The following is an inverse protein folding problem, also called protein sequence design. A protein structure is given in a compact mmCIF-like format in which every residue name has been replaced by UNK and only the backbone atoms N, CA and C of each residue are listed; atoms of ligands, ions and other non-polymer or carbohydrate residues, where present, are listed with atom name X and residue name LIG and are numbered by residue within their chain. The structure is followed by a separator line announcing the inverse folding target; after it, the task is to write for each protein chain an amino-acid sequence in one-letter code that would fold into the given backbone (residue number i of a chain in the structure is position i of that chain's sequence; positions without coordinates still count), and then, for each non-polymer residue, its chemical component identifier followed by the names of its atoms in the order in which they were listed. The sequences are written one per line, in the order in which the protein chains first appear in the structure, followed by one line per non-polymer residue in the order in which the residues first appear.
data_IF_255006022996
#
_entry.id   IF_255006022996
#
_cell.length_a   1.000
_cell.length_b   1.000
_cell.length_c   1.000
_cell.angle_alpha   90.00
_cell.angle_beta   90.00
_cell.angle_gamma   90.00
#
_symmetry.space_group_name_H-M   'P 1'
#
loop_
_entity.id
_entity.type
_entity.pdbx_description
1 polymer ?
#
# COMPACT_ATOMS: atom_id res chain seq x y z
N UNK A 1 14.21 2.89 -13.47
CA UNK A 1 14.16 3.44 -12.45
C UNK A 1 15.56 4.45 -11.81
N UNK A 2 15.19 5.62 -11.69
CA UNK A 2 16.22 6.72 -11.14
C UNK A 2 16.25 6.72 -9.74
N UNK A 3 17.66 6.60 -9.14
CA UNK A 3 17.68 6.77 -7.79
C UNK A 3 17.21 8.08 -7.29
N UNK A 4 17.63 8.80 -7.69
CA UNK A 4 16.64 10.41 -7.72
C UNK A 4 15.30 10.20 -7.38
N UNK A 5 14.52 10.11 -8.42
CA UNK A 5 13.15 9.65 -8.08
C UNK A 5 12.82 9.17 -6.86
N UNK A 6 12.81 7.86 -6.31
CA UNK A 6 13.00 6.98 -5.32
C UNK A 6 13.25 7.95 -3.88
N UNK A 7 14.07 8.90 -3.43
CA UNK A 7 14.56 9.50 -2.86
C UNK A 7 13.84 10.90 -2.62
N UNK A 8 12.96 11.56 -4.25
CA UNK A 8 11.87 12.63 -4.06
C UNK A 8 10.86 12.35 -3.60
N UNK A 9 10.54 10.80 -4.28
CA UNK A 9 9.02 10.07 -3.63
C UNK A 9 8.92 9.95 -2.25
N UNK A 10 9.77 9.66 -2.10
CA UNK A 10 10.21 9.12 0.00
C UNK A 10 10.44 10.68 1.29
N UNK A 11 10.78 11.69 0.16
CA UNK A 11 10.79 13.09 0.81
C UNK A 11 9.44 13.70 0.86
N UNK A 12 8.42 13.52 -0.14
CA UNK A 12 7.00 13.45 -0.43
C UNK A 12 6.20 13.03 0.16
N UNK A 13 6.82 11.96 0.51
CA UNK A 13 5.85 10.95 1.61
C UNK A 13 6.10 11.48 2.87
N UNK A 14 7.17 11.12 3.66
CA UNK A 14 7.49 12.01 4.76
C UNK A 14 7.26 12.76 5.17
N UNK A 15 6.70 14.19 4.18
CA UNK A 15 6.29 14.99 4.34
C UNK A 15 4.66 15.55 3.98
N UNK A 16 4.09 14.33 4.06
CA UNK A 16 2.20 13.95 4.07
C UNK A 16 1.89 14.28 2.78
N UNK A 17 2.53 13.90 1.64
CA UNK A 17 2.72 14.14 0.28
C UNK A 17 1.83 12.26 0.21
N UNK A 18 1.48 12.49 -1.52
CA UNK A 18 0.63 10.88 -2.40
C UNK A 18 1.75 11.01 -2.91
N UNK A 19 1.61 9.55 -3.56
CA UNK A 19 2.66 9.47 -4.26
C UNK A 19 2.26 8.02 -5.19
N UNK A 20 2.18 7.97 -6.08
CA UNK A 20 1.65 6.61 -7.36
C UNK A 20 3.44 6.16 -7.15
N UNK A 21 2.90 4.95 -7.60
CA UNK A 21 4.47 3.71 -7.83
C UNK A 21 3.74 2.22 -8.50
N UNK A 22 4.26 1.84 -8.90
CA UNK A 22 4.39 0.53 -9.79
C UNK A 22 4.02 -0.71 -8.96
N UNK A 23 3.59 -1.73 -8.07
CA UNK A 23 3.42 -2.73 -7.92
C UNK A 23 3.38 -4.34 -8.42
N UNK A 24 3.25 -5.03 -7.90
CA UNK A 24 2.97 -6.26 -8.85
C UNK A 24 1.73 -6.40 -9.64
N UNK A 25 0.84 -5.52 -9.29
CA UNK A 25 -0.38 -5.71 -10.42
C UNK A 25 -0.62 -4.69 -11.34
N UNK A 26 -0.92 -3.80 -11.08
CA UNK A 26 -1.38 -2.10 -11.18
C UNK A 26 -0.48 -1.42 -10.30
N UNK A 27 -0.76 0.07 -10.52
CA UNK A 27 -0.03 0.95 -9.63
C UNK A 27 -0.82 1.31 -8.57
N UNK A 28 -0.37 1.61 -7.25
CA UNK A 28 -0.71 1.98 -5.95
C UNK A 28 -0.69 3.30 -5.78
N UNK A 29 -1.43 3.88 -4.90
CA UNK A 29 -1.18 5.38 -4.15
C UNK A 29 -1.08 5.15 -3.15
N UNK A 30 -0.02 5.06 -2.46
CA UNK A 30 0.61 5.90 -1.22
C UNK A 30 1.03 7.02 -0.55
N UNK A 31 0.56 6.84 0.71
CA UNK A 31 1.24 7.91 2.18
C UNK A 31 1.88 7.06 2.81
N UNK A 32 2.28 8.38 3.91
CA UNK A 32 2.61 7.76 5.11
C UNK A 32 1.29 7.76 6.03
N UNK A 33 0.96 6.51 6.45
CA UNK A 33 0.12 5.59 7.28
C UNK A 33 -0.46 6.86 8.60
N UNK A 34 0.56 7.20 9.05
CA UNK A 34 0.78 7.81 10.90
C UNK A 34 0.18 9.20 10.16
N UNK A 35 0.28 9.71 9.18
CA UNK A 35 0.33 11.34 8.67
C UNK A 35 -1.67 11.15 8.18
N UNK A 36 -2.75 11.31 9.15
CA UNK A 36 -3.85 11.58 9.11
C UNK A 36 -4.56 12.54 8.08
N UNK A 37 -3.66 13.90 7.79
CA UNK A 37 -4.35 14.28 6.99
C UNK A 37 -4.01 14.22 4.84
N UNK A 38 -2.94 13.24 5.18
CA UNK A 38 -2.31 12.51 4.00
C UNK A 38 -3.38 11.37 4.07
N UNK A 39 -3.91 10.37 5.03
CA UNK A 39 -4.08 9.34 4.62
C UNK A 39 -6.20 9.76 4.20
N UNK A 40 -6.94 10.70 4.59
CA UNK A 40 -7.46 11.13 4.30
C UNK A 40 -7.65 12.03 2.90
N UNK A 41 -6.80 12.58 2.64
CA UNK A 41 -7.10 13.06 1.40
C UNK A 41 -6.46 12.03 0.18
N UNK A 42 -5.85 10.70 0.35
CA UNK A 42 -5.89 10.09 -0.27
C UNK A 42 -7.37 8.89 -0.02
N UNK A 43 -8.05 9.03 0.38
CA UNK A 43 -9.74 8.35 0.79
C UNK A 43 -10.40 9.54 -0.10
N UNK A 44 -10.33 10.44 -0.20
CA UNK A 44 -10.76 11.68 -1.12
C UNK A 44 -11.21 11.53 -2.40
N UNK A 45 -9.47 11.74 -2.40
CA UNK A 45 -9.07 11.25 -3.48
C UNK A 45 -9.35 10.52 -4.62
N UNK A 46 -9.58 8.57 -3.94
CA UNK A 46 -10.17 7.59 -4.24
C UNK A 46 -11.84 7.76 -4.12
N UNK A 47 -12.63 8.89 -3.43
CA UNK A 47 -14.07 8.24 -2.88
C UNK A 47 -14.21 7.59 -2.31
N UNK A 48 -13.22 6.64 -1.23
CA UNK A 48 -13.40 5.24 -0.33
C UNK A 48 -13.75 6.35 1.06
N UNK A 49 -14.72 5.27 1.57
CA UNK A 49 -15.11 5.38 2.77
C UNK A 49 -13.82 4.97 3.38
N UNK A 50 -13.93 5.68 4.80
CA UNK A 50 -12.98 5.39 5.91
C UNK A 50 -12.84 3.95 6.86
N UNK A 51 -14.00 3.69 6.71
CA UNK A 51 -14.61 2.48 7.17
C UNK A 51 -13.84 1.02 6.39
N UNK A 52 -13.41 1.07 4.87
CA UNK A 52 -13.47 0.29 4.65
C UNK A 52 -11.21 -0.19 4.42
N UNK A 53 -11.36 0.00 5.31
CA UNK A 53 -9.87 0.43 6.05
C UNK A 53 -8.96 -0.12 4.56
N UNK A 54 -7.11 0.33 4.93
CA UNK A 54 -6.41 0.26 4.01
C UNK A 54 -5.04 -0.64 4.20
N UNK A 55 -4.85 -1.20 3.23
CA UNK A 55 -3.51 -1.98 3.30
C UNK A 55 -2.22 -1.56 3.53
N UNK A 56 -1.31 -1.96 4.19
CA UNK A 56 -0.46 -1.43 4.30
C UNK A 56 1.12 -2.31 3.74
N UNK A 57 1.99 -1.80 2.69
CA UNK A 57 2.90 -2.34 2.33
C UNK A 57 4.54 -2.36 3.21
N UNK A 58 5.04 -2.73 2.66
CA UNK A 58 6.40 -2.85 3.55
C UNK A 58 7.64 -3.41 3.07
N UNK A 59 8.93 -3.23 2.82
CA UNK A 59 9.94 -3.64 2.20
C UNK A 59 10.42 -4.92 2.99
N UNK A 60 10.05 -5.27 4.18
CA UNK A 60 10.47 -6.28 5.57
C UNK A 60 9.04 -6.44 6.06
N UNK A 61 9.67 -7.39 7.36
CA UNK A 61 8.63 -7.23 8.61
C UNK A 61 8.79 -6.49 9.61
N UNK A 62 10.09 -5.99 9.66
CA UNK A 62 10.56 -4.88 10.88
C UNK A 62 9.92 -3.57 10.52
N UNK A 63 9.53 -2.95 9.42
CA UNK A 63 8.76 -1.94 9.11
C UNK A 63 7.10 -2.20 9.52
N UNK A 64 6.62 -3.48 9.57
CA UNK A 64 5.61 -3.55 10.19
C UNK A 64 5.19 -3.65 11.89
N UNK A 65 6.21 -4.05 12.12
CA UNK A 65 6.24 -4.26 13.50
C UNK A 65 6.06 -2.80 14.52
N UNK A 66 5.53 -1.86 13.94
CA UNK A 66 5.22 -0.98 14.52
C UNK A 66 3.53 -0.59 14.59
N UNK A 67 3.12 -1.41 13.52
CA UNK A 67 1.19 -1.52 13.10
C UNK A 67 0.88 -2.72 13.85
N UNK A 68 1.60 -3.89 14.01
CA UNK A 68 0.66 -5.64 14.36
C UNK A 68 1.65 -6.08 15.75
N UNK A 69 0.72 -6.71 15.93
CA UNK A 69 0.88 -7.40 17.38
C UNK A 69 2.10 -8.49 17.29
N UNK A 70 1.84 -9.30 16.28
CA UNK A 70 2.79 -10.87 16.03
C UNK A 70 2.19 -10.78 14.47
N UNK A 71 3.35 -11.79 13.80
CA UNK A 71 3.74 -12.26 12.43
C UNK A 71 3.41 -13.79 12.01
N UNK A 72 2.54 -14.52 12.27
CA UNK A 72 3.20 -15.64 12.60
C UNK A 72 3.66 -16.61 10.94
N UNK A 73 4.56 -17.36 11.50
CA UNK A 73 5.61 -17.90 10.71
C UNK A 73 4.94 -18.15 9.44
N UNK A 74 4.13 -19.09 9.30
CA UNK A 74 3.27 -19.08 7.89
C UNK A 74 3.65 -17.94 6.41
N UNK A 75 2.94 -17.05 7.55
CA UNK A 75 3.01 -15.43 6.83
C UNK A 75 4.12 -15.46 6.71
N UNK A 76 5.22 -14.74 7.83
CA UNK A 76 6.60 -14.64 7.36
C UNK A 76 7.09 -15.46 5.92
N UNK A 77 7.08 -16.83 6.33
CA UNK A 77 7.52 -17.14 4.64
C UNK A 77 6.87 -17.52 3.51
N UNK A 78 5.36 -16.63 3.97
CA UNK A 78 4.86 -16.38 2.46
C UNK A 78 5.72 -14.91 1.75
N UNK A 79 6.42 -14.25 2.11
CA UNK A 79 6.39 -12.83 1.95
C UNK A 79 8.24 -12.85 1.40
N UNK A 80 8.60 -12.13 0.87
CA UNK A 80 8.49 -11.10 0.24
C UNK A 80 7.73 -11.83 -1.10
N UNK A 81 6.36 -11.37 -1.04
CA UNK A 81 5.18 -11.59 -2.81
C UNK A 81 3.42 -11.18 -2.41
N UNK A 82 3.37 -11.69 -3.03
CA UNK A 82 2.05 -11.74 -3.59
C UNK A 82 1.03 -12.10 -3.15
N UNK A 83 1.16 -11.73 -1.49
CA UNK A 83 0.33 -12.46 -0.76
C UNK A 83 -0.12 -11.05 0.48
N UNK A 84 -1.26 -10.58 0.61
CA UNK A 84 -1.61 -9.91 2.21
C UNK A 84 -2.66 -10.56 2.57
N UNK A 85 -2.08 -10.12 3.90
CA UNK A 85 -2.66 -11.08 5.08
C UNK A 85 -3.29 -10.25 5.99
N UNK A 86 -4.43 -10.43 6.92
CA UNK A 86 -5.23 -9.34 7.65
C UNK A 86 -4.61 -9.87 9.35
N UNK A 87 -4.13 -9.64 9.91
CA UNK A 87 -2.86 -9.45 11.06
C UNK A 87 -3.86 -8.80 12.24
N UNK A 88 -3.51 -9.22 13.31
CA UNK A 88 -3.74 -8.13 14.63
C UNK A 88 -3.09 -7.26 14.57
N UNK A 89 -4.29 -5.95 14.47
CA UNK A 89 -2.92 -4.56 14.45
C UNK A 89 -2.88 -4.17 16.02
N UNK A 90 -1.68 -3.38 16.44
CA UNK A 90 -1.53 -3.09 17.63
C UNK A 90 -2.48 -1.69 18.32
N UNK A 91 -2.93 -1.63 18.93
CA UNK A 91 -3.65 -0.96 20.08
C UNK A 91 -3.57 0.50 19.27
N UNK A 92 -2.40 0.72 19.50
CA UNK A 92 -2.05 2.40 18.93
C UNK A 92 -2.10 2.36 17.32
N UNK A 93 -2.56 1.76 16.31
CA UNK A 93 -2.81 1.91 14.99
C UNK A 93 -4.03 2.48 14.97
N UNK A 94 -4.22 3.92 14.35
CA UNK A 94 -5.31 4.49 14.04
C UNK A 94 -6.83 4.00 13.40
N UNK A 95 -7.72 4.60 13.56
CA UNK A 95 -9.10 3.75 12.93
C UNK A 95 -9.53 4.30 11.55
N UNK A 96 -8.31 5.35 11.48
CA UNK A 96 -8.21 5.79 9.80
C UNK A 96 -7.29 4.50 8.99
N UNK A 97 -6.45 4.04 9.02
CA UNK A 97 -5.97 2.93 8.75
C UNK A 97 -6.66 1.36 8.81
N UNK A 98 -7.07 1.20 9.79
CA UNK A 98 -8.13 -0.14 10.20
C UNK A 98 -9.71 -0.27 9.47
N UNK A 99 -9.83 0.89 9.20
CA UNK A 99 -11.19 1.58 9.13
C UNK A 99 -12.83 0.46 10.26
N UNK A 100 -13.26 -0.18 10.16
CA UNK A 100 -14.34 -0.76 11.29
C UNK A 100 -14.09 -2.18 11.32
N UNK A 101 -12.74 -2.68 10.50
CA UNK A 101 -12.34 -4.03 10.44
C UNK A 101 -11.04 -4.34 11.70
N UNK A 102 -11.46 -5.43 12.50
CA UNK A 102 -10.41 -6.16 13.37
C UNK A 102 -9.17 -6.41 13.11
N UNK A 103 -9.07 -6.40 11.80
CA UNK A 103 -8.05 -7.13 11.43
C UNK A 103 -7.24 -5.73 10.54
N UNK A 104 -5.80 -5.54 10.53
CA UNK A 104 -4.69 -4.98 9.65
C UNK A 104 -4.50 -5.69 8.43
N UNK A 105 -5.17 -5.01 7.07
CA UNK A 105 -4.72 -5.58 5.88
C UNK A 105 -3.05 -5.57 5.76
N UNK A 106 -1.65 -6.39 5.40
CA UNK A 106 -0.28 -6.03 5.34
C UNK A 106 -0.14 -6.62 4.70
N UNK A 107 1.00 -6.39 3.78
CA UNK A 107 2.32 -7.23 2.71
C UNK A 107 3.54 -6.97 2.84
N UNK A 108 4.27 -7.23 2.68
CA UNK A 108 5.27 -7.70 2.52
C UNK A 108 5.65 -7.94 1.00
N UNK A 109 6.31 -6.74 0.33
CA UNK A 109 6.05 -6.66 -1.23
C UNK A 109 7.33 -7.15 -1.94
N UNK A 110 7.24 -7.85 -3.40
CA UNK A 110 7.95 -8.74 -3.79
C UNK A 110 8.20 -7.41 -5.24
N UNK A 111 7.78 -6.56 -5.44
CA UNK A 111 7.96 -5.55 -6.17
C UNK A 111 9.41 -4.99 -6.47
N UNK A 112 10.18 -4.48 -7.10
CA UNK A 112 11.56 -3.79 -7.04
C UNK A 112 10.92 -2.38 -6.11
N UNK A 113 10.61 -1.81 -7.56
CA UNK A 113 10.51 -0.17 -6.86
C UNK A 113 9.56 -0.24 -5.77
N UNK A 114 8.04 -0.49 -5.50
CA UNK A 114 7.89 -0.45 -4.18
C UNK A 114 8.38 -0.77 -3.06
N UNK A 115 9.20 -2.07 -2.77
CA UNK A 115 9.90 -1.92 -1.99
C UNK A 115 11.22 -1.11 -1.77
N UNK A 116 11.97 -0.54 -2.48
CA UNK A 116 12.76 0.44 -2.62
C UNK A 116 12.14 1.30 -1.98
N UNK A 117 10.99 1.79 -2.20
CA UNK A 117 10.18 3.18 -1.86
C UNK A 117 10.17 3.26 -0.28
N UNK A 118 9.44 2.01 0.09
CA UNK A 118 9.56 1.75 1.66
C UNK A 118 10.63 1.58 2.59
N UNK A 119 11.97 1.36 1.72
CA UNK A 119 13.16 1.52 2.02
C UNK A 119 13.90 2.77 2.05
N UNK A 120 13.72 3.62 1.23
CA UNK A 120 14.15 5.08 0.98
C UNK A 120 12.75 5.91 2.34
N UNK A 121 11.69 5.67 1.86
CA UNK A 121 10.77 6.34 3.48
C UNK A 121 11.35 5.98 4.72
N UNK A 122 11.89 5.06 4.34
CA UNK A 122 11.81 4.24 6.24
C UNK A 122 10.97 4.00 7.15
N UNK A 123 9.95 3.35 6.05
CA UNK A 123 8.44 2.74 7.01
C UNK A 123 7.44 2.19 6.16
N UNK A 124 6.48 1.31 6.26
CA UNK A 124 5.80 1.12 5.66
C UNK A 124 4.89 2.27 5.18
N UNK A 125 4.17 1.96 3.91
CA UNK A 125 3.42 2.63 3.35
C UNK A 125 1.79 2.24 3.32
N UNK A 126 0.80 3.30 3.08
CA UNK A 126 -0.60 3.04 2.52
C UNK A 126 0.02 2.54 1.64
N UNK A 127 -1.20 1.06 0.69
CA UNK A 127 -0.82 0.94 -0.81
C UNK A 127 -2.31 0.63 -0.86
N UNK A 128 -2.80 1.35 -2.07
CA UNK A 128 -4.10 1.36 -2.65
C UNK A 128 -3.97 1.18 -3.99
N UNK A 129 -5.31 0.74 -5.22
CA UNK A 129 -5.02 0.68 -6.61
C UNK A 129 -4.88 2.14 -6.69
N UNK A 130 -4.39 2.44 -7.96
CA UNK A 130 -4.21 3.56 -8.63
C UNK A 130 -5.86 3.82 -9.70
N UNK A 131 -6.66 3.74 -8.82
CA UNK A 131 -7.96 3.68 -9.93
C UNK A 131 -9.13 5.05 -8.43
N UNK A 132 -10.37 5.54 -9.38
CA UNK A 132 -11.21 6.04 -8.51
C UNK A 132 -12.34 5.09 -8.21
N UNK A 133 -13.43 4.73 -6.94
CA UNK A 133 -14.22 3.77 -6.52
C UNK A 133 -14.76 2.91 -7.85
N UNK A 134 -14.98 2.23 -7.86
CA UNK A 134 -15.42 1.07 -8.68
C UNK A 134 -14.55 0.97 -10.41
N UNK A 135 -13.72 2.15 -10.14
CA UNK A 135 -12.88 2.11 -11.70
C UNK A 135 -12.02 1.09 -11.81
N UNK A 136 -11.09 0.74 -12.95
CA UNK A 136 -10.42 0.04 -13.29
C UNK A 136 -8.81 0.71 -12.89
N UNK A 137 -7.85 -0.36 -12.27
CA UNK A 137 -6.93 0.16 -11.91
C UNK A 137 -5.81 0.70 -12.83
N UNK A 138 -5.18 1.78 -12.97
CA UNK A 138 -4.27 2.23 -13.52
C UNK A 138 -2.78 0.99 -13.60
N UNK A 139 -2.43 0.84 -14.84
CA UNK A 139 -1.47 -0.13 -15.13
C UNK A 139 0.22 0.50 -15.43
N UNK A 140 -0.33 1.69 -16.33
CA UNK A 140 0.55 2.65 -16.40
C UNK A 140 0.64 4.14 -15.95
N UNK A 141 1.74 4.52 -15.96
CA UNK A 141 1.99 6.19 -15.14
C UNK A 141 1.15 7.19 -15.86
N UNK A 142 0.96 7.15 -17.03
CA UNK A 142 0.38 8.11 -17.96
C UNK A 142 -0.73 7.67 -17.79
N UNK A 143 -1.90 6.62 -17.75
CA UNK A 143 -3.18 6.26 -17.18
C UNK A 143 -3.36 6.96 -15.46
N UNK A 144 -2.18 6.94 -14.75
CA UNK A 144 -2.07 7.47 -13.21
C UNK A 144 -2.38 8.92 -13.93
N UNK A 145 -1.69 9.27 -14.42
CA UNK A 145 -1.45 11.23 -14.87
C UNK A 145 -2.94 11.58 -15.73
N UNK A 146 -3.39 10.63 -16.32
CA UNK A 146 -4.51 10.72 -16.73
C UNK A 146 -5.94 10.71 -15.73
N UNK A 147 -5.68 10.03 -14.53
CA UNK A 147 -6.71 10.17 -13.71
C UNK A 147 -6.64 10.71 -12.66
N UNK A 148 -5.57 11.52 -12.38
CA UNK A 148 -5.15 12.03 -11.13
C UNK A 148 -4.49 13.10 -11.17
N UNK A 149 -3.66 13.35 -12.29
CA UNK A 149 -3.08 14.48 -13.05
C UNK A 149 -2.45 15.50 -12.01
N UNK A 150 -2.53 16.37 -11.52
CA UNK A 150 -2.04 17.26 -10.41
C UNK A 150 -2.82 16.75 -8.80
N UNK A 151 -3.32 16.33 -8.95
CA UNK A 151 -3.89 15.66 -7.52
C UNK A 151 -2.73 15.11 -6.55
N UNK A 152 -1.80 14.19 -7.13
CA UNK A 152 -0.90 13.49 -6.93
C UNK A 152 0.26 14.51 -6.46
N UNK A 153 1.37 13.88 -5.46
CA UNK A 153 2.06 15.04 -5.41
C UNK A 153 3.76 14.91 -6.28
N UNK A 154 3.65 13.01 -6.75
CA UNK A 154 4.46 12.56 -7.82
C UNK A 154 3.99 11.33 -7.83
N UNK A 155 4.38 11.17 -8.94
CA UNK A 155 3.99 9.53 -9.55
C UNK A 155 6.28 8.77 -9.97
N UNK A 156 6.25 7.63 -9.49
CA UNK A 156 7.32 7.26 -9.98
C UNK A 156 7.01 6.20 -11.67
N UNK A 157 8.00 7.15 -12.29
CA UNK A 157 8.02 6.26 -14.17
C UNK A 157 8.49 5.06 -14.14
N UNK A 158 7.53 3.80 -14.11
CA UNK A 158 8.23 2.68 -13.39
C UNK A 158 7.27 1.53 -14.26
N UNK A 159 7.41 0.25 -14.01
CA UNK A 159 6.55 -0.48 -15.10
C UNK A 159 5.86 -1.36 -13.93
N UNK A 160 4.79 -1.47 -13.89
CA UNK A 160 4.30 -2.44 -13.08
C UNK A 160 4.69 -4.15 -13.48
N UNK A 161 4.42 -5.08 -12.26
CA UNK A 161 5.18 -6.41 -12.52
C UNK A 161 3.83 -7.30 -13.27
N UNK A 162 3.98 -8.27 -13.41
CA UNK A 162 3.62 -9.40 -14.23
C UNK A 162 2.42 -9.88 -13.68
N UNK A 163 1.83 -9.66 -12.46
CA UNK A 163 0.71 -10.67 -11.67
C UNK A 163 -0.38 -10.55 -12.71
N UNK A 164 -1.20 -11.08 -12.63
CA UNK A 164 -2.26 -11.37 -13.68
C UNK A 164 -3.55 -10.80 -13.26
N UNK A 165 -3.80 -10.34 -11.64
CA UNK A 165 -4.73 -10.15 -10.74
C UNK A 165 -4.19 -9.41 -9.70
N UNK A 166 -5.60 -8.52 -9.06
CA UNK A 166 -4.90 -7.93 -7.47
C UNK A 166 -4.24 -9.01 -6.57
N UNK A 167 -3.47 -8.82 -5.38
CA UNK A 167 -3.20 -10.14 -4.64
C UNK A 167 -4.43 -10.55 -3.58
N UNK A 168 -4.67 -11.91 -3.54
CA UNK A 168 -5.80 -12.08 -2.63
C UNK A 168 -5.64 -11.89 -1.45
N UNK A 169 -6.40 -11.48 -0.41
CA UNK A 169 -6.60 -11.09 1.10
C UNK A 169 -6.80 -12.73 1.79
N UNK A 170 -5.82 -12.82 2.70
CA UNK A 170 -6.25 -14.06 3.84
C UNK A 170 -6.29 -13.29 5.33
N UNK A 171 -6.99 -14.28 5.83
CA UNK A 171 -6.78 -14.03 7.27
C UNK A 171 -6.13 -14.95 8.02
N UNK A 172 -4.66 -14.62 8.65
CA UNK A 172 -3.37 -15.28 9.31
C UNK A 172 -4.09 -16.15 10.41
N UNK A 173 -5.31 -16.19 10.93
CA UNK A 173 -5.50 -17.18 11.81
C UNK A 173 -5.98 -18.58 11.23
N UNK A 174 -7.20 -17.97 10.51
CA UNK A 174 -7.88 -19.09 9.65
C UNK A 174 -7.56 -19.40 8.62
N UNK A 175 -6.53 -19.00 7.64
CA UNK A 175 -6.09 -19.12 6.48
C UNK A 175 -6.93 -18.63 5.60
N UNK A 176 -8.18 -18.34 5.88
CA UNK A 176 -9.45 -18.39 4.98
C UNK A 176 -9.29 -16.95 4.03
N UNK A 177 -9.88 -17.40 2.85
CA UNK A 177 -9.85 -16.36 1.80
C UNK A 177 -10.89 -15.34 1.71
N UNK A 178 -10.47 -13.82 2.27
CA UNK A 178 -11.27 -13.02 2.35
C UNK A 178 -11.30 -12.19 1.39
N UNK A 179 -10.73 -11.59 0.27
CA UNK A 179 -10.69 -11.37 -1.06
C UNK A 179 -10.11 -11.83 -1.67
N UNK A 180 -11.04 -12.51 -3.06
CA UNK A 180 -10.23 -13.17 -4.36
C UNK A 180 -8.73 -11.91 -4.92
N UNK A 181 -8.07 -12.31 -5.58
CA UNK A 181 -7.06 -11.73 -6.19
C UNK A 181 -7.92 -11.30 -7.55
#
# INVERSE_FOLDING_TARGET
MHPGELQQAAQIIRRGGLVAYPTEYCFGLGCDPLHRAAVLRLLRLKRRPVDKGLILIAADTEQLARYVTEIPEHVRASWPGPHTWLVEPRESVPGWITGQHPRLAVRVTAHPVAAALCKAAGMALVSTSANRGGGVPARTDREVERLFGRELDFVIHDVVGDAPAPTPIRDAVTGELVRPG
#
